data_IF_865983643026
#
_entry.id   IF_865983643026
#
_cell.length_a   1.000
_cell.length_b   1.000
_cell.length_c   1.000
_cell.angle_alpha   90.00
_cell.angle_beta   90.00
_cell.angle_gamma   90.00
#
_symmetry.space_group_name_H-M   'P 1'
#
loop_
_entity.id
_entity.type
_entity.pdbx_description
1 polymer ?
#
# COMPACT_ATOMS: atom_id res chain seq x y z
N UNK A 1 13.51 22.49 2.85
CA UNK A 1 13.03 21.57 2.20
C UNK A 1 13.84 20.49 2.23
N UNK A 2 15.14 20.21 2.66
CA UNK A 2 15.58 18.55 2.96
C UNK A 2 14.83 17.69 3.66
N UNK A 3 14.24 17.92 4.71
CA UNK A 3 13.59 17.20 5.80
C UNK A 3 12.35 17.06 5.56
N UNK A 4 11.75 17.31 4.74
CA UNK A 4 10.68 17.15 3.89
C UNK A 4 10.69 15.98 3.10
N UNK A 5 11.51 16.12 1.97
CA UNK A 5 11.81 14.58 1.18
C UNK A 5 11.94 13.78 2.34
N UNK A 6 13.06 14.06 2.45
CA UNK A 6 13.56 12.74 3.91
C UNK A 6 12.71 12.19 4.52
N UNK A 7 11.48 13.43 5.32
CA UNK A 7 10.23 12.37 5.99
C UNK A 7 9.38 11.41 5.06
N UNK A 8 9.16 12.12 3.48
CA UNK A 8 8.58 11.15 3.12
C UNK A 8 9.02 10.14 2.25
N UNK A 9 10.22 10.01 2.32
CA UNK A 9 11.00 8.86 2.01
C UNK A 9 11.00 7.78 3.18
N UNK A 10 11.12 8.51 4.11
CA UNK A 10 10.77 7.17 5.37
C UNK A 10 9.04 7.02 5.58
N UNK A 11 8.53 8.01 5.35
CA UNK A 11 6.68 7.19 5.85
C UNK A 11 6.58 6.50 4.46
N UNK A 12 7.31 6.13 3.41
CA UNK A 12 7.28 4.97 2.84
C UNK A 12 7.57 3.79 2.72
N UNK A 13 8.16 3.15 3.90
CA UNK A 13 9.04 2.80 4.58
C UNK A 13 8.01 1.35 4.37
N UNK A 14 6.91 1.43 5.26
CA UNK A 14 6.08 0.19 5.83
C UNK A 14 5.59 -0.76 4.25
N UNK A 15 5.45 0.38 2.79
CA UNK A 15 5.23 -0.26 1.51
C UNK A 15 6.38 -1.30 1.14
N UNK A 16 7.53 -0.19 1.25
CA UNK A 16 8.56 -1.16 0.94
C UNK A 16 9.38 -2.29 1.08
N UNK A 17 9.14 -2.18 2.68
CA UNK A 17 9.49 -3.50 3.40
C UNK A 17 8.03 -4.76 3.28
N UNK A 18 7.00 -4.11 2.58
CA UNK A 18 5.75 -5.37 2.11
C UNK A 18 5.95 -6.19 1.22
N UNK A 19 6.52 -5.00 0.45
CA UNK A 19 6.38 -5.89 -1.19
C UNK A 19 7.18 -6.46 -1.44
N UNK A 20 8.43 -7.23 -0.56
CA UNK A 20 9.75 -7.92 -0.56
C UNK A 20 8.77 -9.27 0.08
N UNK A 21 8.25 -9.12 1.25
CA UNK A 21 7.78 -9.95 1.61
C UNK A 21 6.37 -10.87 1.25
N UNK A 22 5.96 -10.48 0.45
CA UNK A 22 4.77 -10.94 -0.07
C UNK A 22 5.11 -11.63 -1.32
N UNK A 23 6.78 -11.01 -2.21
CA UNK A 23 7.37 -12.03 -3.37
C UNK A 23 7.58 -13.31 -2.47
N UNK A 24 8.51 -12.84 -1.63
CA UNK A 24 9.04 -14.44 -0.72
C UNK A 24 7.68 -15.42 -0.70
N UNK A 25 6.89 -15.00 -0.39
CA UNK A 25 5.65 -15.88 -0.04
C UNK A 25 4.83 -16.69 -1.12
N UNK A 26 4.99 -15.22 -2.43
CA UNK A 26 4.40 -15.91 -3.55
C UNK A 26 5.56 -16.78 -4.01
N UNK A 27 6.68 -16.55 -4.20
CA UNK A 27 7.70 -17.63 -4.37
C UNK A 27 7.34 -19.04 -3.76
N UNK A 28 7.46 -19.16 -2.36
CA UNK A 28 7.18 -20.22 -1.80
C UNK A 28 5.81 -21.13 -2.39
N UNK A 29 5.06 -20.72 -3.08
CA UNK A 29 3.72 -21.33 -3.70
C UNK A 29 3.99 -22.40 -5.11
N UNK A 30 5.35 -22.19 -5.67
CA UNK A 30 5.87 -22.51 -6.37
C UNK A 30 6.31 -24.19 -6.57
N UNK A 31 5.96 -25.07 -7.90
CA UNK A 31 6.01 -26.39 -7.36
C UNK A 31 7.03 -26.90 -7.67
N UNK A 32 8.08 -26.14 -7.81
CA UNK A 32 9.67 -26.20 -7.70
C UNK A 32 10.21 -26.08 -5.73
N UNK A 33 9.47 -25.37 -5.31
CA UNK A 33 9.89 -24.76 -3.99
C UNK A 33 8.74 -25.73 -2.59
N UNK A 34 8.37 -25.09 -2.13
CA UNK A 34 7.39 -25.72 -0.81
C UNK A 34 5.79 -25.97 -1.07
N UNK A 35 5.61 -25.73 -2.45
CA UNK A 35 3.89 -26.16 -3.13
C UNK A 35 2.99 -25.26 -2.38
N UNK A 36 3.09 -24.39 -1.34
CA UNK A 36 2.25 -24.27 -0.60
C UNK A 36 0.89 -22.83 -1.43
N UNK A 37 0.07 -23.33 -1.65
CA UNK A 37 -0.93 -22.58 -2.41
C UNK A 37 -1.55 -21.21 -1.55
N UNK A 38 -1.76 -21.76 -0.04
CA UNK A 38 -2.48 -20.56 0.41
C UNK A 38 -1.61 -18.74 0.48
N UNK A 39 -0.06 -19.42 0.81
CA UNK A 39 0.73 -18.17 0.18
C UNK A 39 0.38 -16.91 -0.74
N UNK A 40 -0.38 -17.80 -2.09
CA UNK A 40 -0.55 -16.56 -3.17
C UNK A 40 -1.57 -15.78 -3.02
N UNK A 41 -2.45 -15.75 -1.84
CA UNK A 41 -2.81 -14.53 -1.18
C UNK A 41 -2.16 -13.34 -1.11
N UNK A 42 -0.89 -13.59 -0.67
CA UNK A 42 0.09 -12.52 -0.68
C UNK A 42 -0.17 -11.60 -1.90
N UNK A 43 -0.07 -11.82 -2.79
CA UNK A 43 -0.51 -11.42 -4.29
C UNK A 43 -1.65 -9.91 -3.97
N UNK A 44 -2.35 -10.15 -3.06
CA UNK A 44 -3.39 -9.13 -2.76
C UNK A 44 -2.83 -7.54 -2.11
N UNK A 45 -1.30 -7.70 -1.56
CA UNK A 45 -0.78 -6.54 -2.06
C UNK A 45 -0.31 -5.88 -2.58
N UNK A 46 0.05 -6.51 -3.57
CA UNK A 46 0.07 -5.79 -4.64
C UNK A 46 -0.74 -4.85 -5.91
N UNK A 47 -1.83 -5.83 -5.64
CA UNK A 47 -3.65 -5.17 -5.78
C UNK A 47 -3.88 -4.10 -4.78
N UNK A 48 -3.15 -3.81 -3.99
CA UNK A 48 -3.89 -2.77 -3.22
C UNK A 48 -2.75 -2.03 -2.69
N UNK A 49 -1.55 -1.66 -3.68
CA UNK A 49 -0.66 -0.86 -3.23
C UNK A 49 -1.07 0.37 -2.84
N UNK A 50 -1.80 0.98 -3.66
CA UNK A 50 -2.28 2.38 -3.07
C UNK A 50 -2.98 2.90 -2.01
N UNK A 51 -3.82 1.68 -1.52
CA UNK A 51 -4.47 1.88 -0.02
C UNK A 51 -3.24 1.83 1.11
N UNK A 52 -1.88 0.82 0.50
CA UNK A 52 -0.94 0.83 1.55
C UNK A 52 -0.05 2.19 1.71
N UNK A 53 0.38 2.56 0.44
CA UNK A 53 1.04 3.76 0.51
C UNK A 53 0.28 5.21 1.03
N UNK A 54 -0.96 4.88 0.67
CA UNK A 54 -2.22 5.86 1.31
C UNK A 54 -2.31 5.86 2.51
N UNK A 55 -2.24 5.10 3.55
CA UNK A 55 -1.92 4.86 5.37
C UNK A 55 -0.15 5.05 5.62
N UNK A 56 0.49 4.42 4.45
CA UNK A 56 1.89 4.63 5.29
C UNK A 56 2.18 6.29 5.09
N UNK A 57 1.54 6.57 4.37
CA UNK A 57 2.65 8.07 3.98
C UNK A 57 1.51 8.91 5.08
N UNK A 58 0.45 8.89 5.35
CA UNK A 58 -0.76 9.78 6.38
C UNK A 58 0.02 9.19 7.04
N UNK A 59 0.47 8.06 8.19
CA UNK A 59 1.35 7.85 9.18
C UNK A 59 2.64 8.35 9.45
N UNK A 60 3.30 8.47 8.07
CA UNK A 60 4.79 9.07 8.72
C UNK A 60 4.90 10.74 8.35
N UNK A 61 3.69 10.98 7.80
CA UNK A 61 3.97 13.09 7.84
C UNK A 61 2.88 13.58 8.90
N UNK A 62 2.22 12.35 10.13
CA UNK A 62 1.76 13.60 10.94
C UNK A 62 3.00 13.68 11.82
N UNK A 63 2.99 14.61 12.50
CA UNK A 63 3.73 15.19 13.62
C UNK A 63 2.76 14.77 14.95
N UNK A 64 1.76 13.87 14.71
CA UNK A 64 0.82 13.39 16.42
C UNK A 64 1.31 12.07 16.91
N UNK A 65 1.60 12.22 18.04
CA UNK A 65 1.71 10.74 18.54
C UNK A 65 1.19 9.63 18.52
N UNK A 66 -0.05 10.32 18.07
CA UNK A 66 -1.20 9.43 17.81
C UNK A 66 -1.17 9.00 16.15
N UNK A 67 -1.07 8.07 15.32
CA UNK A 67 -1.18 7.61 14.17
C UNK A 67 -2.42 6.98 13.75
N UNK A 68 -3.27 6.83 14.35
CA UNK A 68 -4.50 6.12 14.11
C UNK A 68 -5.14 7.08 13.31
N UNK A 69 -5.78 8.20 13.85
CA UNK A 69 -6.50 9.22 12.70
C UNK A 69 -5.56 9.33 11.96
N UNK A 70 -4.31 9.21 11.49
CA UNK A 70 -3.71 10.04 9.88
C UNK A 70 -3.83 8.60 9.07
N UNK A 71 -3.50 7.40 10.01
CA UNK A 71 -3.70 6.08 8.82
C UNK A 71 -5.22 5.77 8.48
N UNK A 72 -6.33 6.24 8.85
CA UNK A 72 -7.55 5.81 9.15
C UNK A 72 -8.35 7.30 7.99
N UNK A 73 -7.60 8.20 8.26
CA UNK A 73 -8.25 9.49 7.17
C UNK A 73 -7.63 8.97 5.41
N UNK A 74 -5.93 8.68 5.77
CA UNK A 74 -5.59 8.26 4.27
C UNK A 74 -6.32 7.15 3.83
N UNK A 75 -6.61 6.42 4.59
CA UNK A 75 -7.43 5.00 3.81
C UNK A 75 -8.83 5.59 3.56
N UNK A 76 -9.36 6.58 3.98
CA UNK A 76 -10.78 7.16 3.70
C UNK A 76 -10.20 8.03 2.00
N UNK A 77 -9.31 8.32 1.99
CA UNK A 77 -9.09 9.79 1.17
C UNK A 77 -8.79 8.44 -0.24
N UNK A 78 -8.23 7.59 -0.30
CA UNK A 78 -8.08 6.82 -1.13
C UNK A 78 -9.36 6.13 -1.85
N UNK A 79 -10.54 5.58 -0.92
CA UNK A 79 -11.28 4.94 -1.42
C UNK A 79 -12.37 6.05 -1.97
N UNK A 80 -12.36 7.43 -1.61
CA UNK A 80 -13.28 8.51 -2.09
C UNK A 80 -12.70 9.04 -3.38
N UNK A 81 -11.23 8.81 -3.30
CA UNK A 81 -10.52 9.28 -4.89
C UNK A 81 -10.68 8.24 -6.09
N UNK A 82 -11.00 6.84 -5.33
CA UNK A 82 -11.25 5.75 -6.24
C UNK A 82 -12.75 5.72 -7.26
N UNK A 83 -13.47 6.22 -5.78
CA UNK A 83 -15.19 6.08 -6.46
C UNK A 83 -15.29 7.09 -7.08
N UNK A 84 -14.50 8.85 -6.95
CA UNK A 84 -14.96 9.75 -7.77
C UNK A 84 -14.31 9.36 -8.90
N UNK A 85 -13.13 9.14 -9.06
CA UNK A 85 -12.66 8.70 -10.29
C UNK A 85 -13.34 7.96 -11.11
N UNK A 86 -14.07 6.82 -10.71
CA UNK A 86 -14.85 5.62 -11.21
C UNK A 86 -16.03 6.49 -11.98
N UNK A 87 -16.90 7.50 -11.17
CA UNK A 87 -17.71 8.53 -11.92
C UNK A 87 -17.13 9.07 -12.81
N UNK A 88 -15.79 10.06 -12.74
CA UNK A 88 -15.82 10.65 -13.61
C UNK A 88 -15.17 10.07 -15.13
N UNK A 89 -14.48 8.90 -14.67
CA UNK A 89 -14.80 8.11 -16.11
C UNK A 89 -14.83 6.94 -15.91
N UNK A 90 -15.65 5.95 -16.86
CA UNK A 90 -15.68 4.20 -16.08
C UNK A 90 -14.95 3.50 -16.86
N UNK A 91 -14.01 4.25 -17.68
CA UNK A 91 -12.88 3.20 -18.46
C UNK A 91 -11.42 3.70 -17.50
N UNK A 92 -11.49 4.56 -16.82
CA UNK A 92 -10.25 4.76 -16.14
C UNK A 92 -9.87 3.66 -15.19
N UNK A 93 -8.25 2.83 -15.55
CA UNK A 93 -8.01 1.98 -15.08
C UNK A 93 -6.50 2.29 -14.29
N UNK A 94 -6.20 2.66 -12.52
CA UNK A 94 -5.63 2.94 -12.45
C UNK A 94 -4.27 2.33 -12.15
N UNK A 95 -4.57 0.73 -12.90
CA UNK A 95 -3.22 0.27 -12.54
C UNK A 95 -2.65 -0.55 -11.21
N UNK A 96 -3.54 -0.37 -10.30
CA UNK A 96 -3.20 -1.10 -8.75
C UNK A 96 -4.36 -1.45 -8.42
#
# INVERSE_FOLDING_TARGET
MKNYFQRLGRSMLVPIVAMPMAGILIRLTAGDMLNIPVFQAAGTIFGNMDVILAVGIAMGMTHTKDRGIPALTGLLSIFVLKEGLKILDPSLNMSV
#
